data_IF_040900405109
#
_entry.id   IF_040900405109
#
_cell.length_a   1.000
_cell.length_b   1.000
_cell.length_c   1.000
_cell.angle_alpha   90.00
_cell.angle_beta   90.00
_cell.angle_gamma   90.00
#
_symmetry.space_group_name_H-M   'P 1'
#
loop_
_entity.id
_entity.type
_entity.pdbx_description
1 polymer ?
#
# COMPACT_ATOMS: atom_id res chain seq x y z
N UNK A 1 -7.60 3.55 6.20
CA UNK A 1 -7.24 2.85 7.02
C UNK A 1 -7.65 2.00 8.48
N UNK A 2 -8.48 2.93 8.92
CA UNK A 2 -9.52 2.20 9.67
C UNK A 2 -10.51 1.29 10.08
N UNK A 3 -11.42 1.31 8.69
CA UNK A 3 -12.19 0.64 8.18
C UNK A 3 -11.60 -0.72 7.67
N UNK A 4 -10.71 -0.73 7.26
CA UNK A 4 -9.55 -2.07 6.81
C UNK A 4 -9.15 -2.64 7.93
N UNK A 5 -9.52 -2.08 9.40
CA UNK A 5 -8.13 -2.26 10.46
C UNK A 5 -6.93 -2.29 10.58
N UNK A 6 -6.56 -1.64 9.68
CA UNK A 6 -4.78 -1.49 9.33
C UNK A 6 -4.26 -0.73 10.13
N UNK A 7 -4.97 0.11 10.86
CA UNK A 7 -5.03 1.35 12.10
C UNK A 7 -5.65 1.72 12.59
N UNK A 8 -5.70 2.22 13.81
CA UNK A 8 -6.58 3.02 14.89
C UNK A 8 -6.41 4.28 15.01
N UNK A 9 -7.31 4.68 14.77
CA UNK A 9 -7.68 6.66 15.05
C UNK A 9 -7.48 6.81 16.52
N UNK A 10 -6.63 7.63 17.42
CA UNK A 10 -6.30 8.53 18.63
C UNK A 10 -7.76 9.07 18.34
N UNK A 11 -8.71 9.08 19.79
CA UNK A 11 -9.31 10.32 19.79
C UNK A 11 -9.17 11.70 20.07
N UNK A 12 -9.63 12.18 19.16
CA UNK A 12 -9.39 13.87 19.65
C UNK A 12 -10.28 14.70 20.23
N UNK A 13 -10.01 15.69 20.89
CA UNK A 13 -10.87 16.38 21.53
C UNK A 13 -11.38 17.78 20.22
N UNK A 14 -12.81 17.71 20.14
CA UNK A 14 -13.86 18.19 19.72
C UNK A 14 -13.53 19.57 19.37
N UNK A 15 -13.27 20.51 20.11
CA UNK A 15 -13.17 21.94 20.07
C UNK A 15 -11.66 22.24 19.49
N UNK A 16 -10.60 21.49 19.91
CA UNK A 16 -9.43 22.24 19.64
C UNK A 16 -8.34 21.20 18.50
N UNK A 17 -8.91 19.81 18.16
CA UNK A 17 -8.68 18.38 17.90
C UNK A 17 -6.91 18.40 18.33
N UNK A 18 -6.81 18.37 19.25
CA UNK A 18 -5.59 17.88 20.71
C UNK A 18 -5.67 16.57 20.78
N UNK A 19 -4.51 15.61 21.57
CA UNK A 19 -5.10 14.37 21.83
C UNK A 19 -4.47 14.66 23.40
N UNK A 20 -4.92 13.71 24.23
CA UNK A 20 -4.61 13.73 25.71
C UNK A 20 -3.82 12.80 25.92
N UNK A 21 -2.93 12.72 26.84
CA UNK A 21 -1.96 11.87 27.11
C UNK A 21 -2.90 10.22 27.43
N UNK A 22 -3.89 10.51 28.41
CA UNK A 22 -4.72 9.24 28.43
C UNK A 22 -5.61 8.73 26.64
N UNK A 23 -5.75 9.63 26.01
CA UNK A 23 -6.66 9.15 25.10
C UNK A 23 -5.58 8.41 23.65
N UNK A 24 -4.48 8.73 24.14
CA UNK A 24 -3.15 8.10 23.30
C UNK A 24 -2.51 6.88 23.98
N UNK A 25 -2.70 6.86 25.25
CA UNK A 25 -2.32 5.49 25.95
C UNK A 25 -3.50 4.17 25.69
N UNK A 26 -4.58 4.60 25.92
CA UNK A 26 -5.49 4.18 25.70
C UNK A 26 -5.57 3.51 24.76
N UNK A 27 -5.18 4.09 23.40
CA UNK A 27 -5.33 3.51 22.28
C UNK A 27 -4.47 2.84 22.11
N UNK A 28 -3.25 2.95 22.20
CA UNK A 28 -2.14 2.38 22.34
C UNK A 28 -2.29 0.64 23.16
N UNK A 29 -3.01 0.59 24.25
CA UNK A 29 -3.35 -0.26 24.56
C UNK A 29 -3.93 -1.26 24.35
N UNK A 30 -5.46 -0.76 23.59
CA UNK A 30 -5.95 -1.52 22.79
C UNK A 30 -5.35 -2.19 21.50
N UNK A 31 -4.37 -1.28 20.86
CA UNK A 31 -4.06 -1.80 19.69
C UNK A 31 -2.93 -3.11 20.05
N UNK A 32 -2.09 -2.75 20.91
CA UNK A 32 -0.72 -3.24 21.44
C UNK A 32 -1.18 -4.43 21.89
N UNK A 33 -2.18 -4.40 23.26
CA UNK A 33 -2.08 -5.25 24.65
C UNK A 33 -3.34 -5.81 24.75
N UNK A 34 -4.32 -5.70 24.22
CA UNK A 34 -6.17 -5.73 24.23
C UNK A 34 -6.78 -7.12 23.34
N UNK A 35 -7.55 -7.43 23.87
CA UNK A 35 -8.22 -8.49 22.54
C UNK A 35 -9.10 -7.73 21.62
N UNK A 36 -9.31 -6.90 21.55
CA UNK A 36 -10.15 -5.56 21.12
C UNK A 36 -9.11 -4.93 19.77
N UNK A 37 -7.47 -5.05 20.04
CA UNK A 37 -6.45 -4.86 19.45
C UNK A 37 -6.22 -6.42 18.58
N UNK A 38 -6.43 -7.37 18.54
CA UNK A 38 -6.12 -8.50 17.79
C UNK A 38 -6.80 -8.18 16.47
N UNK A 39 -8.14 -7.34 15.65
CA UNK A 39 -7.90 -7.71 14.22
C UNK A 39 -7.36 -6.63 13.51
N UNK A 40 -6.48 -5.47 14.52
CA UNK A 40 -5.53 -4.93 13.91
C UNK A 40 -4.67 -5.57 13.47
N UNK A 41 -4.19 -6.16 14.46
CA UNK A 41 -2.53 -6.83 14.44
C UNK A 41 -2.30 -8.04 13.42
N UNK A 42 -3.63 -8.97 13.39
CA UNK A 42 -4.12 -9.98 12.39
C UNK A 42 -3.52 -9.20 10.86
N UNK A 43 -4.73 -7.98 10.70
CA UNK A 43 -4.54 -7.60 9.07
C UNK A 43 -3.43 -7.09 9.28
N UNK A 44 -2.62 -6.11 9.98
CA UNK A 44 -1.21 -5.83 9.32
C UNK A 44 -0.60 -6.75 9.45
N UNK A 45 -0.23 -8.12 10.02
CA UNK A 45 0.53 -9.30 9.77
C UNK A 45 -0.05 -9.55 8.39
N UNK A 46 -1.56 -10.08 7.99
CA UNK A 46 -1.47 -10.41 6.33
C UNK A 46 -1.07 -9.20 5.28
N UNK A 47 -1.00 -8.19 5.86
CA UNK A 47 -0.71 -6.91 4.74
C UNK A 47 0.67 -6.78 4.52
N UNK A 48 1.27 -6.63 5.50
CA UNK A 48 3.09 -6.60 5.63
C UNK A 48 3.49 -7.55 4.40
N UNK A 49 2.90 -8.83 4.18
CA UNK A 49 3.76 -9.85 2.97
C UNK A 49 3.44 -9.06 1.67
N UNK A 50 2.38 -8.38 1.32
CA UNK A 50 1.76 -7.83 0.70
C UNK A 50 2.72 -6.54 -0.07
N UNK A 51 3.08 -5.74 1.14
CA UNK A 51 3.01 -4.35 0.84
C UNK A 51 4.97 -4.42 1.33
N UNK A 52 5.20 -5.52 2.31
CA UNK A 52 6.94 -5.23 2.84
C UNK A 52 7.49 -5.79 1.69
N UNK A 53 7.19 -6.64 0.61
CA UNK A 53 8.37 -7.12 -0.61
C UNK A 53 8.84 -6.05 -1.88
N UNK A 54 9.96 -5.34 -1.11
CA UNK A 54 10.29 -4.39 -1.65
C UNK A 54 11.14 -4.57 -2.80
N UNK A 55 11.16 -5.83 -2.97
CA UNK A 55 12.09 -5.80 -4.66
C UNK A 55 10.88 -6.12 -5.41
N UNK A 56 9.95 -6.59 -5.03
CA UNK A 56 8.71 -6.54 -5.79
C UNK A 56 8.18 -5.48 -6.41
N UNK A 57 8.03 -4.56 -5.20
CA UNK A 57 7.28 -3.06 -5.41
C UNK A 57 8.01 -2.43 -6.17
N UNK A 58 9.74 -2.25 -5.76
CA UNK A 58 10.40 -1.64 -6.77
C UNK A 58 10.81 -1.96 -8.22
N UNK A 59 10.86 -3.94 -8.61
CA UNK A 59 10.28 -4.00 -9.98
C UNK A 59 9.00 -3.31 -10.75
N UNK A 60 8.24 -3.32 -10.22
CA UNK A 60 6.84 -2.53 -10.25
C UNK A 60 7.11 -1.31 -10.86
N UNK A 61 7.91 0.10 -10.46
CA UNK A 61 8.41 0.80 -10.37
C UNK A 61 9.03 0.66 -11.53
N UNK A 62 10.17 0.56 -11.76
CA UNK A 62 11.04 0.07 -12.65
C UNK A 62 10.88 -0.65 -13.77
N UNK A 63 9.82 -1.36 -14.18
CA UNK A 63 8.94 -2.16 -15.36
C UNK A 63 8.31 -0.18 -16.03
N UNK A 64 7.53 0.68 -14.56
CA UNK A 64 6.59 1.31 -14.91
C UNK A 64 8.04 2.76 -15.64
N UNK A 65 8.86 2.73 -15.11
CA UNK A 65 9.71 3.88 -15.61
C UNK A 65 10.29 3.45 -16.67
N UNK A 66 10.94 2.17 -17.27
CA UNK A 66 10.92 1.32 -18.41
C UNK A 66 10.17 1.57 -19.69
N UNK A 67 8.69 1.26 -19.17
CA UNK A 67 7.76 1.81 -20.18
C UNK A 67 7.64 3.33 -20.57
N UNK A 68 7.61 4.16 -19.87
CA UNK A 68 7.39 5.91 -19.59
C UNK A 68 8.87 6.61 -20.26
N UNK A 69 9.95 5.87 -20.49
CA UNK A 69 11.20 6.02 -21.17
C UNK A 69 11.52 5.47 -22.44
N UNK A 70 11.00 4.50 -22.73
CA UNK A 70 10.98 4.00 -23.99
C UNK A 70 10.23 4.52 -24.88
N UNK A 71 10.00 5.28 -25.48
CA UNK A 71 8.66 5.55 -26.30
C UNK A 71 8.88 4.84 -27.63
N UNK A 72 9.09 3.81 -27.95
CA UNK A 72 9.42 2.91 -29.07
C UNK A 72 7.77 1.60 -28.74
N UNK A 73 6.76 2.12 -28.78
CA UNK A 73 5.38 1.34 -29.43
C UNK A 73 4.74 2.16 -30.17
N UNK A 74 5.50 2.97 -31.55
CA UNK A 74 3.97 3.38 -32.08
C UNK A 74 5.01 2.92 -33.65
N UNK A 75 4.17 1.64 -34.08
CA UNK A 75 4.64 1.45 -35.57
C UNK A 75 5.45 0.64 -36.29
N UNK A 76 5.40 -0.81 -36.45
CA UNK A 76 6.51 -1.44 -37.20
C UNK A 76 4.77 -2.81 -37.20
N UNK A 77 4.13 -3.15 -38.59
CA UNK A 77 3.77 -4.24 -38.89
C UNK A 77 4.29 -4.52 -40.16
N UNK A 78 4.91 -5.36 -39.63
CA UNK A 78 6.00 -6.04 -40.20
C UNK A 78 5.26 -6.55 -41.83
N UNK A 79 4.96 -5.91 -42.43
CA UNK A 79 4.45 -6.46 -44.01
C UNK A 79 5.54 -7.16 -44.74
N UNK A 80 5.19 -8.38 -44.44
CA UNK A 80 6.14 -9.28 -45.52
C UNK A 80 5.86 -9.60 -46.85
N UNK A 81 6.36 -8.98 -47.71
CA UNK A 81 6.31 -9.22 -49.03
C UNK A 81 6.78 -10.47 -49.48
N UNK A 82 5.74 -11.70 -49.51
CA UNK A 82 5.84 -12.68 -50.31
C UNK A 82 6.12 -12.36 -52.06
N UNK A 83 7.08 -12.76 -52.53
CA UNK A 83 7.58 -12.91 -53.84
C UNK A 83 7.34 -14.20 -54.08
N UNK A 84 6.45 -14.55 -54.57
CA UNK A 84 6.19 -15.88 -55.35
C UNK A 84 6.38 -15.84 -56.71
N UNK A 85 6.88 -16.07 -57.46
CA UNK A 85 6.91 -16.48 -58.59
C UNK A 85 6.75 -15.53 -59.72
#
# INVERSE_FOLDING_TARGET
MEEKKLGYSIPRDELDGSFTGNSVAESLRLVMVEEGGQPYRDKVKEMSRLFGDRDRQDRYVDNLLANLQNPRWVGSTRTSNSKTV
#
